data_IF_855348940999
#
_entry.id   IF_855348940999
#
_cell.length_a   1.000
_cell.length_b   1.000
_cell.length_c   1.000
_cell.angle_alpha   90.00
_cell.angle_beta   90.00
_cell.angle_gamma   90.00
#
_symmetry.space_group_name_H-M   'P 1'
#
loop_
_entity.id
_entity.type
_entity.pdbx_description
1 polymer ?
#
# COMPACT_ATOMS: atom_id res chain seq x y z
N UNK A 1 10.47 10.58 -17.02
CA UNK A 1 9.65 9.52 -17.12
C UNK A 1 9.36 8.94 -15.37
N UNK A 2 8.24 8.71 -15.38
CA UNK A 2 7.51 7.78 -14.18
C UNK A 2 8.11 6.82 -13.83
N UNK A 3 8.58 6.90 -12.86
CA UNK A 3 9.40 5.27 -12.24
C UNK A 3 7.82 4.36 -11.87
N UNK A 4 8.29 3.07 -12.40
CA UNK A 4 6.90 2.56 -12.38
C UNK A 4 6.37 1.92 -10.79
N UNK A 5 7.10 2.19 -9.50
CA UNK A 5 6.97 2.32 -8.39
C UNK A 5 6.16 3.52 -8.20
N UNK A 6 6.04 4.72 -8.86
CA UNK A 6 5.78 5.77 -8.41
C UNK A 6 4.41 5.91 -8.31
N UNK A 7 3.71 6.98 -7.67
CA UNK A 7 2.28 7.91 -7.41
C UNK A 7 2.03 8.96 -7.62
N UNK A 8 1.45 9.51 -8.41
CA UNK A 8 1.50 10.94 -8.38
C UNK A 8 1.14 11.55 -7.53
N UNK A 9 1.33 13.09 -7.38
CA UNK A 9 0.97 14.18 -5.87
C UNK A 9 -0.54 13.93 -5.57
N UNK A 10 -1.39 14.30 -6.60
CA UNK A 10 -2.77 14.47 -6.73
C UNK A 10 -3.44 12.68 -6.30
N UNK A 11 -2.25 11.69 -6.73
CA UNK A 11 -3.34 10.47 -5.96
C UNK A 11 -2.72 10.34 -4.87
N UNK A 12 -1.60 10.45 -4.06
CA UNK A 12 -1.33 10.70 -2.45
C UNK A 12 -1.62 11.44 -1.83
N UNK A 13 -2.41 13.00 -2.25
CA UNK A 13 -3.63 13.61 -1.96
C UNK A 13 -4.74 12.53 -1.77
N UNK A 14 -4.84 12.45 -2.42
CA UNK A 14 -6.12 11.84 -2.21
C UNK A 14 -6.29 10.35 -1.24
N UNK A 15 -5.20 10.32 -0.97
CA UNK A 15 -5.02 8.86 0.07
C UNK A 15 -5.06 9.51 1.20
N UNK A 16 -4.23 10.88 0.89
CA UNK A 16 -4.46 11.08 2.64
C UNK A 16 -5.59 11.52 2.79
N UNK A 17 -6.17 12.05 2.54
CA UNK A 17 -7.64 12.56 2.81
C UNK A 17 -8.86 11.34 2.76
N UNK A 18 -8.65 10.24 2.05
CA UNK A 18 -9.88 8.80 2.12
C UNK A 18 -9.26 8.19 3.43
N UNK A 19 -7.67 8.25 3.85
CA UNK A 19 -7.39 7.31 4.60
C UNK A 19 -6.83 8.13 6.33
N UNK A 20 -6.58 8.95 6.00
CA UNK A 20 -6.04 10.30 6.75
C UNK A 20 -6.92 10.60 7.88
N UNK A 21 -6.86 10.77 8.91
CA UNK A 21 -7.18 11.03 10.33
C UNK A 21 -7.51 13.11 9.88
N UNK A 22 -6.51 13.23 9.53
CA UNK A 22 -6.44 15.10 8.64
C UNK A 22 -6.42 14.91 7.27
N UNK A 23 -6.90 15.91 6.80
CA UNK A 23 -6.53 16.46 4.74
C UNK A 23 -4.76 16.04 4.46
N UNK A 24 -3.80 16.25 5.15
CA UNK A 24 -2.42 16.34 5.56
C UNK A 24 -1.83 15.70 5.92
N UNK A 25 -2.28 14.86 6.44
CA UNK A 25 -2.15 12.77 7.54
C UNK A 25 -1.36 11.99 6.34
N UNK A 26 0.42 12.42 6.25
CA UNK A 26 0.91 11.54 5.32
C UNK A 26 1.65 10.64 6.18
N UNK A 27 1.71 10.54 7.35
CA UNK A 27 2.29 9.06 8.68
C UNK A 27 1.64 8.10 9.07
N UNK A 28 0.21 8.33 9.44
CA UNK A 28 -0.34 7.17 9.66
C UNK A 28 -0.42 6.36 9.06
N UNK A 29 -0.28 5.21 9.81
CA UNK A 29 0.00 3.45 9.21
C UNK A 29 -1.18 3.51 7.98
N UNK A 30 -2.58 3.50 8.47
CA UNK A 30 -3.66 3.81 7.32
C UNK A 30 -3.41 4.33 5.94
N UNK A 31 -2.38 5.65 5.96
CA UNK A 31 -2.26 5.85 4.64
C UNK A 31 -0.70 5.24 3.98
N UNK A 32 -0.34 5.22 4.83
CA UNK A 32 1.09 4.66 4.51
C UNK A 32 0.52 2.90 4.06
N UNK A 33 -0.55 2.35 4.30
CA UNK A 33 -0.74 0.63 4.10
C UNK A 33 -1.61 1.32 2.63
N UNK A 34 -2.17 2.39 2.11
CA UNK A 34 -2.87 2.77 1.20
C UNK A 34 -2.04 2.89 0.06
N UNK A 35 -0.74 3.80 0.56
CA UNK A 35 0.12 4.14 -0.64
C UNK A 35 0.95 3.09 -1.12
N UNK A 36 1.57 2.16 0.06
CA UNK A 36 1.99 0.34 -0.09
C UNK A 36 1.12 -0.36 -1.16
N UNK A 37 -0.11 -0.20 -0.76
CA UNK A 37 -1.25 -1.28 -1.63
C UNK A 37 -0.88 -0.75 -3.37
N UNK A 38 -1.28 1.15 -3.54
CA UNK A 38 -0.93 1.58 -4.84
C UNK A 38 0.01 0.98 -5.44
N UNK A 39 1.16 0.91 -5.07
CA UNK A 39 2.30 0.59 -5.14
C UNK A 39 2.50 -0.55 -5.76
N UNK A 40 1.81 -1.62 -5.20
CA UNK A 40 2.36 -3.07 -5.28
C UNK A 40 1.01 -3.52 -6.33
N UNK A 41 0.33 -2.58 -6.41
CA UNK A 41 -0.90 -2.83 -7.47
C UNK A 41 0.29 -2.43 -9.00
N UNK A 42 0.87 -1.66 -9.19
CA UNK A 42 1.37 -0.50 -10.10
C UNK A 42 2.32 -1.82 -10.28
N UNK A 43 3.18 -2.20 -9.19
CA UNK A 43 4.38 -3.27 -9.73
C UNK A 43 4.09 -4.71 -10.08
N UNK A 44 2.99 -5.21 -9.65
CA UNK A 44 2.40 -6.18 -10.12
C UNK A 44 1.95 -6.19 -11.77
N UNK A 45 1.24 -5.07 -12.28
CA UNK A 45 0.32 -4.75 -13.23
C UNK A 45 1.98 -5.02 -14.27
N UNK A 46 3.01 -4.37 -13.83
CA UNK A 46 4.66 -4.26 -14.51
C UNK A 46 4.90 -5.34 -14.79
N UNK A 47 4.55 -6.45 -14.15
CA UNK A 47 5.78 -8.03 -13.99
C UNK A 47 4.76 -8.59 -14.40
N UNK A 48 3.76 -8.53 -14.77
CA UNK A 48 2.42 -9.29 -15.87
C UNK A 48 3.56 -9.31 -17.50
N UNK A 49 4.11 -8.33 -17.90
CA UNK A 49 4.32 -7.80 -19.15
C UNK A 49 5.79 -8.32 -19.33
N UNK A 50 6.12 -7.45 -18.38
CA UNK A 50 8.32 -8.02 -17.52
C UNK A 50 8.44 -8.65 -16.83
N UNK A 51 8.10 -10.13 -17.62
CA UNK A 51 8.49 -11.26 -15.96
C UNK A 51 9.45 -11.79 -15.60
N UNK A 52 10.83 -11.12 -16.79
CA UNK A 52 12.26 -11.67 -16.26
C UNK A 52 12.82 -10.16 -15.76
N UNK A 53 11.70 -9.10 -15.17
CA UNK A 53 12.05 -8.17 -14.28
C UNK A 53 12.90 -8.44 -13.18
N UNK A 54 13.72 -8.67 -12.51
CA UNK A 54 13.98 -9.64 -10.96
C UNK A 54 14.48 -8.36 -10.13
N UNK A 55 14.57 -7.32 -10.24
CA UNK A 55 14.47 -6.31 -9.50
C UNK A 55 13.77 -5.42 -9.39
N UNK A 56 12.81 -5.54 -10.04
CA UNK A 56 11.38 -4.76 -9.47
C UNK A 56 10.82 -6.24 -8.99
N UNK A 57 10.51 -7.48 -8.89
CA UNK A 57 10.48 -8.17 -8.79
C UNK A 57 10.56 -8.63 -6.50
N UNK A 58 12.19 -7.94 -6.32
CA UNK A 58 12.73 -7.66 -5.42
C UNK A 58 12.24 -6.62 -4.29
N UNK A 59 12.19 -5.67 -5.81
CA UNK A 59 11.24 -4.38 -4.99
C UNK A 59 9.78 -5.06 -4.19
N UNK A 60 9.25 -5.37 -5.58
CA UNK A 60 8.22 -5.47 -5.09
C UNK A 60 7.92 -6.51 -3.89
N UNK A 61 8.31 -7.88 -3.26
CA UNK A 61 8.44 -8.45 -2.52
C UNK A 61 8.85 -7.35 -0.97
N UNK A 62 9.73 -6.42 -0.94
CA UNK A 62 9.88 -6.01 -0.06
C UNK A 62 9.11 -4.90 0.50
N UNK A 63 8.22 -4.45 -0.68
CA UNK A 63 6.74 -3.34 -0.29
C UNK A 63 5.47 -4.05 0.19
N UNK A 64 5.31 -5.51 -0.16
CA UNK A 64 4.93 -6.66 0.59
C UNK A 64 5.22 -6.81 1.99
N UNK A 65 6.42 -6.68 2.11
CA UNK A 65 6.63 -6.79 3.42
C UNK A 65 6.63 -5.77 4.67
N UNK A 66 6.67 -5.07 3.96
CA UNK A 66 6.06 -3.48 4.68
C UNK A 66 4.66 -3.53 4.74
N UNK A 67 4.09 -3.48 4.33
CA UNK A 67 2.50 -3.76 4.28
C UNK A 67 2.31 -4.39 5.32
N UNK A 68 2.72 -5.51 5.13
CA UNK A 68 2.20 -6.90 6.17
C UNK A 68 2.84 -6.16 7.65
N UNK A 69 3.85 -5.70 7.68
CA UNK A 69 3.77 -4.83 8.64
C UNK A 69 3.22 -3.97 9.70
N UNK A 70 2.66 -3.30 8.97
CA UNK A 70 1.95 -2.08 9.30
C UNK A 70 0.39 -2.83 9.34
N UNK A 71 -0.13 -3.72 8.49
CA UNK A 71 -1.28 -4.19 8.68
C UNK A 71 -1.16 -5.07 10.30
N UNK A 72 0.17 -5.53 10.55
CA UNK A 72 -0.18 -6.27 12.21
C UNK A 72 -0.57 -5.27 13.04
N UNK A 73 0.42 -4.39 13.17
CA UNK A 73 0.61 -2.93 13.89
C UNK A 73 -1.03 -2.36 13.71
N UNK A 74 -1.44 -2.08 13.10
CA UNK A 74 -2.87 -1.63 12.78
C UNK A 74 -3.98 -3.04 13.61
N UNK A 75 -4.01 -4.31 13.26
CA UNK A 75 -4.43 -5.25 13.56
C UNK A 75 -4.12 -5.28 15.50
N UNK A 76 -3.04 -4.82 15.71
CA UNK A 76 -2.61 -5.48 16.98
C UNK A 76 -3.23 -4.24 18.07
N UNK A 77 -3.07 -2.95 17.47
CA UNK A 77 -3.99 -1.67 18.15
C UNK A 77 -5.69 -1.74 17.69
N UNK A 78 -5.65 -2.35 16.80
CA UNK A 78 -7.39 -1.98 17.10
C UNK A 78 -8.08 -3.07 15.60
N UNK A 79 -8.53 -4.44 15.97
CA UNK A 79 -8.70 -5.19 15.39
C UNK A 79 -10.14 -4.55 14.32
N UNK A 80 -11.12 -4.28 14.87
CA UNK A 80 -12.05 -3.26 13.73
C UNK A 80 -11.35 -2.28 12.65
N UNK A 81 -10.36 -1.67 12.75
CA UNK A 81 -9.86 -0.93 12.07
C UNK A 81 -8.81 -1.53 11.13
N UNK A 82 -8.20 -2.73 11.71
CA UNK A 82 -8.03 -3.62 10.87
C UNK A 82 -9.12 -4.33 9.58
N UNK A 83 -9.83 -4.40 10.39
CA UNK A 83 -11.43 -5.25 9.29
C UNK A 83 -11.47 -4.24 8.25
N UNK A 84 -11.72 -3.01 8.89
CA UNK A 84 -12.46 -1.95 7.85
C UNK A 84 -11.43 -1.55 6.85
N UNK A 85 -10.30 -1.39 6.92
CA UNK A 85 -9.12 -1.10 6.69
C UNK A 85 -8.88 -1.80 5.59
N UNK A 86 -8.80 -2.99 5.49
CA UNK A 86 -8.39 -4.55 4.49
C UNK A 86 -9.93 -4.56 3.68
N UNK A 87 -11.05 -4.36 3.80
CA UNK A 87 -12.36 -4.49 3.52
C UNK A 87 -11.83 -3.31 2.26
N UNK A 88 -11.76 -2.56 2.61
CA UNK A 88 -11.97 -1.43 1.91
C UNK A 88 -10.92 -1.22 0.80
N UNK A 89 -9.51 -1.98 1.36
CA UNK A 89 -8.59 -1.59 0.36
C UNK A 89 -8.74 -2.80 -0.96
N UNK A 90 -9.72 -3.94 0.05
CA UNK A 90 -9.76 -5.27 -0.60
C UNK A 90 -8.70 -6.26 -0.75
N UNK A 91 -7.93 -5.85 0.46
CA UNK A 91 -6.77 -6.82 0.83
C UNK A 91 -7.38 -7.79 1.36
N UNK A 92 -6.44 -9.82 1.11
CA UNK A 92 -7.01 -10.41 1.63
C UNK A 92 -6.70 -11.08 3.34
N UNK A 93 -7.35 -11.13 3.74
CA UNK A 93 -7.14 -11.25 5.47
C UNK A 93 -6.08 -12.59 5.53
N UNK A 94 -4.63 -12.05 5.65
CA UNK A 94 -3.70 -14.08 5.91
C UNK A 94 -2.70 -13.40 6.62
N UNK A 95 -3.07 -12.50 7.66
CA UNK A 95 -1.94 -12.50 8.80
C UNK A 95 -2.68 -13.04 9.77
#
# INVERSE_FOLDING_TARGET
>A
MADRNSISKERVAELMAEYGKTPNDSGSAEVQVAILTERIRNLTEHLKVHKKDFHTRTGLLKLIGKRRRLLVYIKDRDIEEYRALIAKLGIRDNI
#
